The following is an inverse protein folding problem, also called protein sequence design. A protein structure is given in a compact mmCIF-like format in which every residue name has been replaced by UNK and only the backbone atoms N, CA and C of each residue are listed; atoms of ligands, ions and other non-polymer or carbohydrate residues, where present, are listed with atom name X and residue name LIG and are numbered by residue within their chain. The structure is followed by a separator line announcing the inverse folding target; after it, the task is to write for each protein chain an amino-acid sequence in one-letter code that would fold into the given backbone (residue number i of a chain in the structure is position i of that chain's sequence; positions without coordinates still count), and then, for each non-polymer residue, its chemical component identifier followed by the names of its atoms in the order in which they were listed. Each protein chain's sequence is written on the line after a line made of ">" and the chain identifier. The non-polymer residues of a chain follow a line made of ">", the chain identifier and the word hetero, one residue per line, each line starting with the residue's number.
data_IF_268639724010
#
_entry.id   IF_268639724010
#
_cell.length_a   1.000
_cell.length_b   1.000
_cell.length_c   1.000
_cell.angle_alpha   90.00
_cell.angle_beta   90.00
_cell.angle_gamma   90.00
#
_symmetry.space_group_name_H-M   'P 1'
#
loop_
_entity.id
_entity.type
_entity.pdbx_description
1 polymer ?
#
# COMPACT_ATOMS: atom_id res chain seq x y z
N UNK A 1 13.44 -29.39 -14.41
CA UNK A 1 13.96 -28.86 -14.39
C UNK A 1 12.20 -27.80 -14.01
N UNK A 2 11.81 -27.27 -13.30
CA UNK A 2 10.31 -27.11 -12.90
C UNK A 2 10.22 -25.84 -13.00
N UNK A 3 9.21 -25.92 -14.03
CA UNK A 3 8.36 -24.98 -14.82
C UNK A 3 7.83 -23.83 -13.95
N UNK A 4 8.84 -22.74 -13.63
CA UNK A 4 7.95 -22.09 -12.83
C UNK A 4 7.33 -20.82 -13.44
N UNK A 5 5.93 -21.66 -13.80
CA UNK A 5 5.13 -20.55 -14.02
C UNK A 5 4.77 -19.24 -13.28
N UNK A 6 4.36 -18.29 -13.78
CA UNK A 6 4.81 -16.90 -13.95
C UNK A 6 4.03 -16.31 -12.06
N UNK A 7 4.60 -16.88 -11.41
CA UNK A 7 3.90 -16.48 -9.89
C UNK A 7 3.37 -15.30 -9.67
N UNK A 8 1.97 -15.12 -9.61
CA UNK A 8 1.67 -13.51 -9.13
C UNK A 8 2.19 -12.64 -8.22
N UNK A 9 2.85 -11.49 -8.58
CA UNK A 9 3.31 -10.50 -7.76
C UNK A 9 2.28 -10.17 -6.65
N UNK A 10 2.53 -9.91 -5.47
CA UNK A 10 1.31 -9.25 -4.62
C UNK A 10 1.97 -7.93 -4.28
N UNK A 11 1.90 -7.02 -4.40
CA UNK A 11 2.50 -6.09 -3.20
C UNK A 11 1.68 -5.56 -2.05
N UNK A 12 1.37 -6.02 -1.13
CA UNK A 12 1.31 -5.57 0.64
C UNK A 12 1.80 -3.86 1.15
N UNK A 13 1.13 -3.45 1.24
CA UNK A 13 1.62 -2.12 1.77
C UNK A 13 0.95 -2.33 3.20
N UNK A 14 2.32 -3.03 3.94
CA UNK A 14 1.87 -3.37 5.79
C UNK A 14 3.11 -2.08 6.10
N UNK A 15 2.81 -1.02 6.73
CA UNK A 15 3.60 0.44 7.20
C UNK A 15 4.47 0.67 6.78
N UNK A 16 4.40 1.45 5.98
CA UNK A 16 6.15 1.81 5.82
C UNK A 16 6.78 1.88 4.22
N UNK A 17 6.10 1.38 3.17
CA UNK A 17 6.65 2.39 1.78
C UNK A 17 5.84 3.86 1.63
N UNK A 18 4.53 3.64 2.42
CA UNK A 18 3.50 4.36 1.39
C UNK A 18 3.28 6.19 2.81
N UNK A 19 3.75 5.45 4.21
CA UNK A 19 3.86 6.28 5.10
C UNK A 19 5.49 7.34 5.37
N UNK A 20 5.39 7.97 4.62
CA UNK A 20 6.99 8.88 5.27
C UNK A 20 6.85 8.81 6.88
N UNK A 21 8.30 8.48 7.25
CA UNK A 21 8.51 7.94 8.59
C UNK A 21 10.16 8.49 8.48
N UNK A 22 10.99 8.68 9.81
CA UNK A 22 12.40 8.89 9.98
C UNK A 22 13.21 10.19 9.21
N UNK A 23 11.99 11.23 8.81
CA UNK A 23 13.03 12.18 8.79
C UNK A 23 13.42 13.48 10.06
N UNK A 24 14.65 13.74 9.70
CA UNK A 24 14.78 14.47 10.90
C UNK A 24 14.21 15.87 10.59
N UNK A 25 14.04 16.84 11.75
CA UNK A 25 13.68 18.64 11.65
C UNK A 25 14.11 19.05 10.79
N UNK A 26 15.48 19.14 10.72
CA UNK A 26 16.45 19.50 9.66
C UNK A 26 16.21 19.02 8.01
N UNK A 27 15.65 17.90 7.54
CA UNK A 27 15.37 17.68 6.79
C UNK A 27 13.54 18.11 6.05
N UNK A 28 13.15 18.10 7.60
CA UNK A 28 11.66 18.94 7.79
C UNK A 28 10.93 19.79 8.70
N UNK A 29 11.63 21.24 8.44
CA UNK A 29 11.72 22.28 9.68
C UNK A 29 9.86 22.17 9.80
N UNK A 30 9.30 22.19 8.88
CA UNK A 30 7.94 22.26 9.15
C UNK A 30 6.89 20.54 9.09
N UNK A 31 7.29 19.75 9.46
CA UNK A 31 6.98 18.23 9.53
C UNK A 31 6.72 17.86 8.17
N UNK A 32 5.69 16.93 8.17
CA UNK A 32 5.71 16.06 7.33
C UNK A 32 4.42 16.35 6.60
N UNK A 33 4.15 16.59 4.73
CA UNK A 33 3.29 17.14 4.83
C UNK A 33 1.79 16.39 4.79
N UNK A 34 0.76 16.81 5.00
CA UNK A 34 -0.75 16.14 5.05
C UNK A 34 -1.41 16.47 4.09
N UNK A 35 -2.33 15.55 3.66
CA UNK A 35 -3.08 15.88 2.56
C UNK A 35 -4.70 15.21 2.84
N UNK A 36 -4.47 15.33 4.20
CA UNK A 36 -5.85 14.76 4.87
C UNK A 36 -6.37 15.19 5.93
N UNK A 37 -7.29 15.43 6.50
CA UNK A 37 -7.73 16.18 7.77
C UNK A 37 -6.96 14.98 8.65
N UNK A 38 -6.51 15.03 10.01
CA UNK A 38 -6.34 14.08 11.46
C UNK A 38 -7.20 13.38 11.77
N UNK A 39 -6.71 11.98 11.09
CA UNK A 39 -8.00 11.09 11.45
C UNK A 39 -7.46 10.52 12.95
N UNK A 40 -8.66 10.40 14.35
CA UNK A 40 -8.95 9.70 15.41
C UNK A 40 -8.75 8.36 14.81
N UNK A 41 -8.72 7.34 14.23
CA UNK A 41 -8.19 6.32 13.66
C UNK A 41 -6.58 6.20 13.47
N UNK A 42 -5.55 6.96 12.93
CA UNK A 42 -4.30 6.94 12.99
C UNK A 42 -3.68 7.93 13.12
N UNK A 43 -2.83 8.55 13.17
CA UNK A 43 -2.20 9.94 13.42
C UNK A 43 -1.26 10.10 11.48
N UNK A 44 -1.17 8.97 11.32
CA UNK A 44 0.05 8.69 10.28
C UNK A 44 -0.57 8.88 8.74
N UNK A 45 -2.01 9.05 8.85
CA UNK A 45 -3.02 8.22 7.71
C UNK A 45 -2.81 9.77 6.76
N UNK A 46 -3.02 11.41 7.97
CA UNK A 46 -3.10 12.29 7.20
C UNK A 46 -1.61 12.47 6.10
N UNK A 47 -0.71 11.78 6.30
CA UNK A 47 0.54 11.72 5.86
C UNK A 47 0.83 10.93 4.39
N UNK A 48 -0.74 10.75 4.00
CA UNK A 48 -0.42 9.42 3.16
C UNK A 48 -0.77 10.23 2.15
N UNK A 49 -0.11 10.70 0.42
CA UNK A 49 -0.23 10.88 -0.58
C UNK A 49 -1.61 10.08 -1.11
N UNK A 50 -2.47 10.41 -2.04
CA UNK A 50 -3.37 9.79 -2.31
C UNK A 50 -2.92 9.27 -3.95
N UNK A 51 -2.10 10.03 -4.44
CA UNK A 51 -1.33 9.89 -6.10
C UNK A 51 -0.40 9.19 -6.28
N UNK A 52 0.19 8.04 -4.93
CA UNK A 52 1.11 6.80 -4.75
C UNK A 52 0.34 6.35 -4.98
N UNK A 53 -0.98 6.22 -4.89
CA UNK A 53 -1.95 4.15 -5.63
C UNK A 53 -1.82 4.61 -7.00
N UNK A 54 -1.89 5.61 -7.68
CA UNK A 54 -1.98 5.63 -9.21
C UNK A 54 -0.77 5.54 -9.97
N UNK A 55 0.39 6.42 -9.26
CA UNK A 55 1.60 5.89 -9.93
C UNK A 55 2.49 4.39 -9.59
N UNK A 56 2.21 3.54 -8.47
CA UNK A 56 2.16 2.37 -8.39
C UNK A 56 1.38 1.52 -9.65
N UNK A 57 0.20 1.62 -9.98
CA UNK A 57 -0.37 0.77 -10.42
C UNK A 57 -0.03 1.20 -12.16
N UNK A 58 0.78 2.64 -12.39
CA UNK A 58 0.94 2.89 -13.69
C UNK A 58 2.52 1.67 -13.81
N UNK A 59 3.20 1.27 -12.97
CA UNK A 59 4.27 0.69 -12.92
C UNK A 59 3.89 -0.43 -14.14
N UNK A 60 4.99 -0.79 -14.73
CA UNK A 60 4.58 -2.14 -15.80
C UNK A 60 5.17 -3.39 -14.79
N UNK A 61 4.62 -3.88 -14.65
CA UNK A 61 5.01 -5.70 -14.28
C UNK A 61 4.60 -6.70 -15.13
N UNK A 62 6.09 -7.24 -15.54
CA UNK A 62 5.40 -8.78 -16.35
C UNK A 62 4.45 -9.42 -16.57
N UNK A 63 3.86 -9.87 -14.96
CA UNK A 63 3.08 -10.31 -14.36
C UNK A 63 2.01 -9.45 -13.84
N UNK A 64 0.67 -10.79 -13.45
CA UNK A 64 -0.63 -9.73 -13.22
C UNK A 64 -0.25 -9.26 -11.72
N UNK A 65 -0.76 -7.99 -11.58
CA UNK A 65 -0.43 -7.28 -10.13
C UNK A 65 -1.95 -7.16 -9.41
N UNK A 66 -2.13 -7.30 -8.19
CA UNK A 66 -3.04 -6.23 -7.37
C UNK A 66 -2.71 -5.16 -6.52
N UNK A 67 -3.65 -4.30 -6.63
CA UNK A 67 -3.63 -2.67 -6.21
C UNK A 67 -4.69 -3.21 -4.83
N UNK A 68 -4.37 -3.38 -3.60
CA UNK A 68 -5.36 -3.69 -2.60
C UNK A 68 -5.49 -2.67 -1.90
N UNK A 69 -6.02 -2.09 -1.03
CA UNK A 69 -6.41 -0.78 -0.32
C UNK A 69 -6.85 -1.40 0.94
N UNK A 70 -5.68 -1.76 1.77
CA UNK A 70 -6.15 -2.29 3.40
C UNK A 70 -6.47 -0.51 4.19
N UNK A 71 -7.70 -1.14 5.00
CA UNK A 71 -8.01 0.05 5.96
C UNK A 71 -6.65 0.19 7.19
N UNK A 72 -5.78 0.80 7.25
CA UNK A 72 -4.45 1.29 7.83
C UNK A 72 -5.16 0.97 9.60
N UNK A 73 -5.97 1.49 9.88
CA UNK A 73 -6.77 1.40 11.57
C UNK A 73 -6.86 0.25 11.53
N UNK A 74 -7.46 -0.80 10.44
CA UNK A 74 -8.18 -2.09 11.30
C UNK A 74 -6.96 -3.35 10.67
N UNK A 75 -6.41 -2.68 9.61
CA UNK A 75 -5.56 -4.02 9.09
C UNK A 75 -5.54 -4.72 8.11
N UNK A 76 -4.98 -5.79 7.65
CA UNK A 76 -5.61 -7.14 7.55
C UNK A 76 -7.09 -7.79 8.07
N UNK A 77 -7.75 -8.01 7.23
CA UNK A 77 -9.08 -8.60 7.82
C UNK A 77 -9.60 -9.62 6.90
N UNK A 78 -10.67 -10.37 7.43
CA UNK A 78 -11.05 -11.27 6.82
C UNK A 78 -11.80 -11.46 5.59
N UNK A 79 -12.20 -9.99 4.94
CA UNK A 79 -12.85 -9.77 4.16
C UNK A 79 -11.30 -9.14 3.15
N UNK A 80 -10.20 -9.06 3.24
CA UNK A 80 -9.03 -8.65 2.54
C UNK A 80 -8.63 -9.95 2.19
N UNK A 81 -8.39 -10.92 2.89
CA UNK A 81 -8.17 -12.14 2.72
C UNK A 81 -9.51 -13.11 1.28
N UNK A 82 -10.61 -12.51 1.75
CA UNK A 82 -11.35 -13.11 0.69
C UNK A 82 -11.04 -12.60 -1.13
N UNK A 83 -10.95 -11.27 -0.80
CA UNK A 83 -10.19 -10.55 -1.90
C UNK A 83 -9.00 -11.19 -3.07
N UNK A 84 -8.04 -11.15 -2.07
CA UNK A 84 -6.44 -11.92 -1.89
C UNK A 84 -7.01 -13.52 -2.92
N UNK A 85 -7.76 -14.25 -2.15
CA UNK A 85 -8.34 -15.27 -2.92
C UNK A 85 -8.79 -15.95 -3.95
N UNK A 86 -9.86 -14.61 -4.43
CA UNK A 86 -10.57 -14.71 -5.14
C UNK A 86 -9.48 -14.37 -6.50
N UNK A 87 -9.02 -13.22 -6.36
CA UNK A 87 -7.87 -12.63 -7.42
C UNK A 87 -6.78 -13.73 -7.55
N UNK A 88 -6.48 -14.62 -6.58
CA UNK A 88 -5.53 -15.60 -7.27
C UNK A 88 -6.12 -16.70 -7.89
N UNK A 89 -7.38 -16.79 -7.75
CA UNK A 89 -7.98 -18.24 -8.55
C UNK A 89 -8.72 -17.84 -9.79
N UNK A 90 -8.22 -16.16 -10.43
CA UNK A 90 -8.97 -15.67 -10.82
C UNK A 90 -7.67 -15.91 -12.10
N UNK A 91 -6.46 -16.17 -11.93
CA UNK A 91 -5.38 -15.86 -12.64
C UNK A 91 -5.04 -17.16 -13.67
#
# INVERSE_FOLDING_TARGET
>A
MTDSALRPLLFVDVDGPLIPFGATRHQLPDGYPTYAPESDAHRLLSRLDPRLGTRLAALHHPVRALLHRVDPARGLTGADFDVLGAWLRAG
#
